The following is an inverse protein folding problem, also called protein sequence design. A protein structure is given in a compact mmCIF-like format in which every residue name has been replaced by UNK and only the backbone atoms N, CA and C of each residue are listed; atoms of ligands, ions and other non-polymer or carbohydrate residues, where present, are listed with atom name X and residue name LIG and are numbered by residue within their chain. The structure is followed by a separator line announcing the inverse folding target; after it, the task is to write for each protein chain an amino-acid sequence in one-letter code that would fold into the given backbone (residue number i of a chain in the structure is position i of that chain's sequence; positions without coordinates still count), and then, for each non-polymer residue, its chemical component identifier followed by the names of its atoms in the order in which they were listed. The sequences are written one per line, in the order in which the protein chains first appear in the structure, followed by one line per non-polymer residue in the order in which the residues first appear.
data_IF_401188137719
#
_entry.id   IF_401188137719
#
_cell.length_a   1.000
_cell.length_b   1.000
_cell.length_c   1.000
_cell.angle_alpha   90.00
_cell.angle_beta   90.00
_cell.angle_gamma   90.00
#
_symmetry.space_group_name_H-M   'P 1'
#
loop_
_entity.id
_entity.type
_entity.pdbx_description
1 polymer ?
#
# COMPACT_ATOMS: atom_id res chain seq x y z
N UNK A 1 -9.74 23.63 -0.12
CA UNK A 1 -10.04 22.02 -0.26
C UNK A 1 -9.63 21.51 0.59
N UNK A 2 -10.09 20.50 1.67
CA UNK A 2 -9.67 19.16 2.26
C UNK A 2 -9.13 17.91 1.45
N UNK A 3 -10.08 17.97 1.12
CA UNK A 3 -9.93 16.43 0.06
C UNK A 3 -9.80 16.75 -1.38
N UNK A 4 -8.89 16.13 -2.43
CA UNK A 4 -8.74 16.14 -3.82
C UNK A 4 -8.80 14.79 -4.13
N UNK A 5 -9.74 14.52 -4.87
CA UNK A 5 -9.72 13.73 -6.31
C UNK A 5 -8.94 13.93 -7.14
N UNK A 6 -7.97 13.17 -8.06
CA UNK A 6 -6.59 13.73 -8.15
C UNK A 6 -6.71 12.43 -10.10
N UNK A 7 -6.19 12.87 -10.51
CA UNK A 7 -5.88 11.50 -11.88
C UNK A 7 -5.35 10.32 -11.17
N UNK A 8 -5.56 9.61 -11.99
CA UNK A 8 -5.74 8.22 -12.28
C UNK A 8 -3.84 7.40 -12.11
N UNK A 9 -3.40 7.35 -11.01
CA UNK A 9 -2.32 6.89 -10.67
C UNK A 9 -1.27 7.96 -10.12
N UNK A 10 -2.17 9.37 -10.05
CA UNK A 10 -1.27 10.74 -9.36
C UNK A 10 -1.24 11.05 -8.08
N UNK A 11 -2.36 10.70 -7.18
CA UNK A 11 -2.71 11.02 -6.19
C UNK A 11 -1.48 11.29 -5.45
N UNK A 12 -0.52 10.50 -5.21
CA UNK A 12 1.30 10.40 -4.31
C UNK A 12 1.55 11.74 -5.06
N UNK A 13 1.41 12.02 -6.12
CA UNK A 13 2.57 13.29 -6.91
C UNK A 13 2.00 14.59 -6.39
N UNK A 14 0.62 14.74 -6.32
CA UNK A 14 -0.44 15.53 -6.06
C UNK A 14 0.28 15.70 -4.42
N UNK A 15 -0.04 14.63 -3.55
CA UNK A 15 0.30 15.01 -2.33
C UNK A 15 1.94 14.85 -1.74
N UNK A 16 2.82 14.68 -2.84
CA UNK A 16 3.97 15.20 -3.16
C UNK A 16 4.28 16.74 -3.12
N UNK A 17 3.70 17.54 -4.06
CA UNK A 17 3.22 18.90 -4.26
C UNK A 17 2.90 19.83 -3.15
N UNK A 18 1.79 19.11 -2.37
CA UNK A 18 0.89 19.92 -1.15
C UNK A 18 2.17 19.83 -0.46
N UNK A 19 2.78 18.46 0.23
CA UNK A 19 3.66 18.61 1.29
C UNK A 19 4.59 19.03 1.23
N UNK A 20 5.02 19.55 0.16
CA UNK A 20 6.56 20.12 -0.05
C UNK A 20 6.37 21.93 0.33
N UNK A 21 4.96 21.87 0.59
CA UNK A 21 4.59 23.51 0.44
C UNK A 21 4.11 23.61 1.55
N UNK A 22 3.28 22.44 2.38
CA UNK A 22 2.95 23.25 3.65
C UNK A 22 3.30 21.54 4.12
N UNK A 23 4.34 22.03 5.05
CA UNK A 23 4.99 20.79 5.55
C UNK A 23 4.74 19.95 6.82
N UNK A 24 4.04 21.07 7.29
CA UNK A 24 2.93 20.94 8.77
C UNK A 24 1.75 20.10 8.47
N UNK A 25 1.73 19.99 7.37
CA UNK A 25 0.03 19.43 7.16
C UNK A 25 0.09 17.72 7.13
N UNK A 26 -0.38 17.13 7.49
CA UNK A 26 -0.62 16.01 7.75
C UNK A 26 -1.47 15.24 6.53
N UNK A 27 -0.97 14.72 5.92
CA UNK A 27 -1.36 14.29 3.74
C UNK A 27 -1.75 12.38 3.99
N UNK A 28 -2.92 12.28 3.42
CA UNK A 28 -3.10 10.64 3.74
C UNK A 28 -3.71 10.56 2.17
N UNK A 29 -3.32 9.68 1.57
CA UNK A 29 -3.64 9.09 0.00
C UNK A 29 -4.60 7.72 0.76
N UNK A 30 -5.43 7.62 -0.24
CA UNK A 30 -6.29 6.30 0.04
C UNK A 30 -6.51 5.91 -1.46
N UNK A 31 -6.03 4.56 -1.57
CA UNK A 31 -5.48 4.44 -3.26
C UNK A 31 -5.87 2.94 -3.78
N UNK A 32 -6.66 2.37 -5.14
CA UNK A 32 -6.36 1.04 -4.82
C UNK A 32 -5.03 0.55 -5.33
N UNK A 33 -4.61 -1.13 -5.66
CA UNK A 33 -3.67 -1.33 -6.07
C UNK A 33 -3.39 -1.45 -6.79
N UNK A 34 -4.28 -1.19 -8.51
CA UNK A 34 -3.68 -1.08 -9.60
C UNK A 34 -3.51 0.58 -10.06
N UNK A 35 -4.12 1.52 -9.01
CA UNK A 35 -3.93 2.86 -9.20
C UNK A 35 -1.93 3.02 -8.93
N UNK A 36 -2.15 2.64 -7.77
CA UNK A 36 -0.84 3.01 -7.18
C UNK A 36 0.70 2.08 -7.34
N UNK A 37 0.11 0.82 -8.30
CA UNK A 37 1.26 -0.04 -8.54
C UNK A 37 1.11 -0.22 -9.72
N UNK A 38 0.49 -0.37 -10.69
CA UNK A 38 0.30 0.23 -12.24
C UNK A 38 0.88 1.42 -12.33
N UNK A 39 -0.22 2.50 -12.91
CA UNK A 39 -0.18 3.30 -13.34
C UNK A 39 0.75 4.98 -12.31
N UNK A 40 0.82 3.83 -11.22
CA UNK A 40 1.40 5.03 -10.18
C UNK A 40 2.72 4.68 -9.25
N UNK A 41 2.87 3.18 -10.00
CA UNK A 41 3.97 2.45 -9.52
C UNK A 41 5.43 3.60 -9.32
N UNK A 42 5.85 4.08 -9.85
CA UNK A 42 7.00 4.91 -10.14
C UNK A 42 6.68 6.13 -9.13
N UNK A 43 5.76 6.95 -8.88
CA UNK A 43 5.51 8.06 -7.72
C UNK A 43 5.47 6.84 -6.51
N UNK A 44 5.16 5.50 -6.50
CA UNK A 44 4.99 5.48 -5.07
C UNK A 44 6.30 4.96 -4.53
N UNK A 45 7.15 4.14 -5.23
CA UNK A 45 8.65 3.70 -5.14
C UNK A 45 9.07 5.40 -4.63
N UNK A 46 8.89 6.49 -5.59
CA UNK A 46 10.10 7.42 -5.64
C UNK A 46 9.57 8.41 -3.78
N UNK A 47 8.38 7.92 -3.65
CA UNK A 47 7.78 9.51 -2.73
C UNK A 47 8.51 7.91 -1.66
N UNK A 48 8.56 6.33 -0.87
CA UNK A 48 9.22 5.99 -0.47
C UNK A 48 10.71 6.36 -0.17
N UNK A 49 11.21 5.92 -1.32
CA UNK A 49 12.48 6.41 -1.05
C UNK A 49 13.16 7.68 -0.66
N UNK A 50 12.36 8.72 -0.84
CA UNK A 50 12.40 10.25 -0.48
C UNK A 50 12.21 10.40 0.99
N UNK A 51 11.42 9.64 1.74
CA UNK A 51 11.25 9.47 2.69
C UNK A 51 9.77 10.81 2.95
N UNK A 52 8.98 10.84 2.03
CA UNK A 52 8.00 11.90 2.27
C UNK A 52 7.43 11.92 3.38
N UNK A 53 7.10 12.96 4.55
CA UNK A 53 5.95 12.52 5.42
C UNK A 53 4.49 12.77 4.66
N UNK A 54 3.98 11.26 4.38
CA UNK A 54 3.03 11.19 3.84
C UNK A 54 2.37 9.33 4.77
N UNK A 55 0.70 9.69 4.87
CA UNK A 55 0.16 8.31 4.78
C UNK A 55 -0.44 7.76 3.49
N UNK A 56 0.14 6.67 2.90
CA UNK A 56 -0.63 5.82 1.71
C UNK A 56 -1.15 4.71 2.23
N UNK A 57 -2.86 4.48 1.99
CA UNK A 57 -3.11 3.37 1.93
C UNK A 57 -3.27 2.68 0.99
N UNK A 58 -2.78 1.35 0.69
CA UNK A 58 -3.67 0.73 -0.54
C UNK A 58 -4.73 0.12 -0.02
N UNK A 59 -5.76 -0.07 -0.66
CA UNK A 59 -6.86 -1.07 -0.77
C UNK A 59 -6.95 -2.19 -1.56
N UNK A 60 -5.60 -2.97 -1.59
CA UNK A 60 -5.53 -3.75 -2.51
C UNK A 60 -6.78 -5.03 -2.97
N UNK A 61 -7.26 -5.08 -3.46
CA UNK A 61 -8.58 -5.92 -3.76
C UNK A 61 -8.27 -7.24 -5.22
N UNK A 62 -6.63 -7.52 -5.47
CA UNK A 62 -6.36 -8.07 -6.41
C UNK A 62 -6.88 -7.92 -7.87
N UNK A 63 -7.81 -6.51 -7.96
CA UNK A 63 -8.42 -6.87 -9.51
C UNK A 63 -8.73 -5.30 -9.59
N UNK A 64 -9.17 -4.92 -10.81
CA UNK A 64 -9.97 -3.41 -11.27
C UNK A 64 -10.34 -3.69 -10.95
N UNK A 65 -11.47 -3.17 -10.07
CA UNK A 65 -12.89 -3.03 -9.80
C UNK A 65 -13.81 -2.03 -10.30
N UNK A 66 -13.40 -0.95 -10.05
CA UNK A 66 -14.43 0.09 -11.29
C UNK A 66 -14.36 0.24 -12.84
N UNK A 67 -13.50 -0.53 -13.38
CA UNK A 67 -13.47 -0.78 -14.96
C UNK A 67 -13.97 -1.98 -15.39
N UNK A 68 -14.21 -2.87 -14.63
CA UNK A 68 -15.05 -3.79 -14.93
C UNK A 68 -14.20 -5.55 -14.74
N UNK A 69 -13.13 -5.52 -13.86
CA UNK A 69 -12.92 -6.41 -13.26
C UNK A 69 -11.57 -7.18 -14.26
N UNK A 70 -10.92 -6.02 -14.60
CA UNK A 70 -9.68 -6.39 -15.51
C UNK A 70 -8.67 -6.69 -14.68
N UNK A 71 -7.44 -7.79 -15.05
CA UNK A 71 -5.73 -8.19 -14.06
C UNK A 71 -5.21 -6.89 -13.81
N UNK A 72 -5.34 -6.76 -12.33
CA UNK A 72 -4.26 -5.58 -11.39
C UNK A 72 -3.05 -6.29 -11.31
N UNK A 73 -2.38 -6.05 -10.97
CA UNK A 73 -0.60 -6.23 -11.09
C UNK A 73 -0.60 -7.10 -9.74
N UNK A 74 -1.60 -6.85 -8.58
CA UNK A 74 -1.30 -8.28 -7.55
C UNK A 74 -2.40 -9.07 -7.87
N UNK A 75 -2.51 -9.28 -8.62
CA UNK A 75 -4.34 -10.40 -9.06
C UNK A 75 -3.14 -12.06 -9.48
N UNK A 76 -3.73 -12.71 -9.05
CA UNK A 76 -2.48 -14.46 -8.70
C UNK A 76 -2.70 -14.68 -9.72
N UNK A 77 -1.66 -15.24 -9.74
CA UNK A 77 -1.33 -16.39 -11.31
C UNK A 77 -2.20 -17.06 -11.44
N UNK A 78 -2.77 -17.69 -12.43
CA UNK A 78 -3.82 -18.36 -12.59
C UNK A 78 -5.23 -17.82 -12.56
N UNK A 79 -5.17 -16.97 -11.96
CA UNK A 79 -6.35 -16.04 -12.13
C UNK A 79 -7.31 -15.78 -13.23
N UNK A 80 -8.42 -16.20 -13.22
CA UNK A 80 -9.17 -15.31 -14.81
C UNK A 80 -9.50 -14.07 -14.23
N UNK A 81 -9.76 -13.07 -15.23
CA UNK A 81 -10.48 -11.46 -15.30
C UNK A 81 -11.07 -11.53 -17.16
N UNK A 82 -11.54 -10.58 -16.46
CA UNK A 82 -11.71 -10.21 -18.20
C UNK A 82 -10.93 -9.87 -18.84
N UNK A 83 -9.75 -9.46 -18.73
CA UNK A 83 -8.76 -8.92 -19.45
C UNK A 83 -7.47 -10.49 -19.95
N UNK A 84 -7.63 -10.96 -18.78
CA UNK A 84 -7.11 -12.90 -18.44
C UNK A 84 -8.06 -13.75 -18.38
N UNK A 85 -8.56 -14.34 -19.59
CA UNK A 85 -9.47 -15.32 -19.61
C UNK A 85 -9.32 -16.56 -19.60
N UNK A 86 -7.75 -16.67 -19.85
CA UNK A 86 -7.25 -18.03 -19.82
C UNK A 86 -6.30 -18.02 -18.21
N UNK A 87 -6.67 -17.39 -17.36
CA UNK A 87 -5.62 -16.98 -16.34
C UNK A 87 -4.54 -16.00 -16.68
N UNK A 88 -4.04 -15.16 -15.27
CA UNK A 88 -3.30 -14.41 -15.40
C UNK A 88 -1.93 -14.67 -15.47
N UNK A 89 -1.23 -14.46 -16.54
CA UNK A 89 0.71 -15.56 -16.28
C UNK A 89 1.90 -14.47 -15.94
N UNK A 90 0.94 -13.39 -15.43
CA UNK A 90 2.13 -12.24 -14.64
C UNK A 90 2.39 -13.20 -13.43
N UNK A 91 3.46 -12.60 -12.54
CA UNK A 91 3.80 -12.76 -10.98
C UNK A 91 3.34 -12.04 -10.58
N UNK A 92 2.25 -11.73 -9.09
CA UNK A 92 2.10 -10.43 -8.64
C UNK A 92 2.89 -9.97 -8.16
N UNK A 93 2.95 -8.74 -7.64
CA UNK A 93 3.93 -7.60 -6.75
C UNK A 93 3.23 -8.05 -5.24
N UNK A 94 4.48 -8.42 -4.44
CA UNK A 94 4.02 -8.08 -3.23
C UNK A 94 4.25 -6.98 -2.98
N UNK A 95 3.49 -5.90 -2.89
CA UNK A 95 3.53 -4.29 -2.89
C UNK A 95 4.05 -4.22 -1.54
N UNK A 96 4.10 -4.71 -0.22
CA UNK A 96 4.15 -4.14 0.87
C UNK A 96 5.91 -4.16 1.06
N UNK A 97 6.43 -5.28 0.55
CA UNK A 97 7.97 -5.44 -0.17
C UNK A 97 8.37 -4.64 -0.79
N UNK A 98 8.01 -4.56 -1.36
CA UNK A 98 8.27 -3.44 -2.87
C UNK A 98 8.43 -2.24 -2.55
N UNK A 99 7.19 -1.83 -1.01
CA UNK A 99 7.59 -0.42 -0.74
C UNK A 99 8.36 -0.43 0.47
N UNK A 100 8.62 -1.73 1.09
CA UNK A 100 9.62 -1.65 2.04
C UNK A 100 11.29 -1.26 1.19
N UNK A 101 11.39 -2.42 0.32
CA UNK A 101 12.64 -2.15 -0.35
C UNK A 101 12.94 -1.22 -0.65
N UNK A 102 11.72 -0.09 -1.42
CA UNK A 102 12.02 0.89 -1.44
C UNK A 102 12.22 2.19 -0.76
N UNK A 103 12.28 1.82 0.79
CA UNK A 103 13.04 2.36 1.54
C UNK A 103 12.04 3.01 2.56
N UNK A 104 10.40 2.80 2.80
CA UNK A 104 9.16 3.09 3.20
C UNK A 104 10.05 3.03 4.57
N UNK A 105 9.59 4.44 5.59
CA UNK A 105 9.67 4.52 7.32
C UNK A 105 8.97 3.50 8.00
N UNK A 106 7.70 3.20 7.18
CA UNK A 106 6.95 2.35 8.19
C UNK A 106 6.23 1.91 6.92
N UNK A 107 6.01 0.51 7.10
CA UNK A 107 5.05 -0.50 5.96
C UNK A 107 4.36 -1.64 7.20
N UNK A 108 2.80 -1.65 7.30
CA UNK A 108 2.35 -2.69 7.68
C UNK A 108 1.36 -2.96 6.81
N UNK A 109 0.71 -4.59 6.91
CA UNK A 109 -0.27 -5.35 5.81
C UNK A 109 -1.18 -5.99 7.02
N UNK A 110 -2.72 -5.32 6.95
CA UNK A 110 -3.82 -6.39 7.42
C UNK A 110 -4.93 -6.26 6.49
N UNK A 111 -5.54 -7.00 6.75
CA UNK A 111 -7.13 -7.54 6.02
C UNK A 111 -8.24 -6.41 6.33
N UNK A 112 -9.32 -6.64 5.69
CA UNK A 112 -10.27 -5.87 6.21
C UNK A 112 -11.14 -6.89 7.08
N UNK A 113 -10.35 -8.14 7.45
CA UNK A 113 -10.72 -8.74 8.59
C UNK A 113 -10.40 -8.60 9.94
N UNK A 114 -9.65 -7.81 10.39
CA UNK A 114 -8.26 -7.08 11.47
C UNK A 114 -8.64 -6.17 11.44
N UNK A 115 -9.89 -5.12 11.78
CA UNK A 115 -10.19 -3.87 11.64
C UNK A 115 -9.54 -2.73 13.19
N UNK A 116 -9.14 -3.69 14.12
CA UNK A 116 -9.06 -3.10 15.41
C UNK A 116 -7.19 -3.33 15.01
N UNK A 117 -6.72 -4.17 14.69
CA UNK A 117 -5.51 -3.69 14.29
C UNK A 117 -5.14 -2.58 13.39
N UNK A 118 -5.71 -2.70 11.83
CA UNK A 118 -5.56 -1.85 10.87
C UNK A 118 -5.82 -0.58 11.65
N UNK A 119 -6.88 -0.12 12.64
CA UNK A 119 -7.26 0.96 13.09
C UNK A 119 -6.27 1.53 14.14
N UNK A 120 -5.11 0.19 14.91
CA UNK A 120 -3.67 0.87 15.20
C UNK A 120 -2.86 1.12 14.74
N UNK A 121 -3.00 0.07 13.27
CA UNK A 121 -1.63 0.98 12.09
C UNK A 121 -1.99 2.14 11.63
N UNK A 122 -3.11 2.46 11.50
CA UNK A 122 -3.46 4.30 11.02
C UNK A 122 -3.17 5.07 11.64
N UNK A 123 -3.41 4.56 13.08
CA UNK A 123 -2.90 5.82 14.37
C UNK A 123 -1.60 5.98 14.25
N UNK A 124 -0.91 4.98 14.01
CA UNK A 124 0.47 5.03 14.50
C UNK A 124 1.37 5.71 12.68
N UNK A 125 0.77 4.94 11.99
CA UNK A 125 1.00 5.68 10.71
C UNK A 125 0.76 7.09 10.55
N UNK A 126 -0.03 7.60 10.90
CA UNK A 126 -0.44 9.59 11.07
C UNK A 126 0.87 9.92 11.98
N UNK A 127 1.13 9.16 13.42
CA UNK A 127 2.40 10.14 14.23
C UNK A 127 3.50 9.75 13.61
N UNK A 128 3.97 8.96 12.25
CA UNK A 128 5.12 8.66 12.21
C UNK A 128 5.46 9.99 10.80
N UNK A 129 7.28 9.71 11.32
CA UNK A 129 7.83 11.39 10.44
C UNK A 129 8.22 10.23 9.17
N UNK A 130 8.14 10.80 7.66
CA UNK A 130 8.33 10.13 6.96
C UNK A 130 7.23 9.04 6.50
N UNK A 131 7.03 8.91 5.02
CA UNK A 131 6.94 8.03 4.55
C UNK A 131 6.41 6.63 5.00
N UNK A 132 4.57 6.94 5.49
CA UNK A 132 4.09 5.28 5.56
C UNK A 132 3.23 4.97 5.14
N UNK A 133 3.54 3.49 4.72
CA UNK A 133 2.48 2.85 3.93
C UNK A 133 1.87 1.44 4.85
N UNK A 134 0.33 1.85 3.94
CA UNK A 134 -0.41 0.57 4.79
C UNK A 134 -0.93 -0.32 3.84
N UNK A 135 -0.83 -1.75 3.72
CA UNK A 135 -1.74 -2.53 1.95
C UNK A 135 -2.84 -2.87 3.32
N UNK A 136 -4.22 -2.69 2.59
CA UNK A 136 -5.43 -3.27 3.53
C UNK A 136 -5.43 -4.48 2.38
N UNK A 137 -5.11 -5.62 2.53
CA UNK A 137 -6.23 -6.54 1.65
C UNK A 137 -7.60 -6.89 2.03
N UNK A 138 -8.35 -6.56 0.96
CA UNK A 138 -9.74 -6.39 0.81
C UNK A 138 -10.31 -7.19 -0.04
N UNK A 139 -11.55 -7.29 0.29
CA UNK A 139 -12.60 -8.63 -0.61
C UNK A 139 -13.40 -7.28 -2.08
N UNK A 140 -13.50 -7.59 -2.77
CA UNK A 140 -14.16 -7.57 -4.32
C UNK A 140 -14.81 -8.67 -4.62
N UNK A 141 -16.37 -9.03 -4.07
CA UNK A 141 -17.42 -9.98 -4.24
C UNK A 141 -17.39 -9.83 -5.74
N UNK A 142 -18.30 -8.73 -6.07
CA UNK A 142 -18.38 -8.13 -7.69
C UNK A 142 -18.06 -8.91 -8.35
N UNK A 143 -16.44 -8.26 -9.14
CA UNK A 143 -15.04 -8.24 -9.83
C UNK A 143 -13.76 -9.77 -9.34
N UNK A 144 -13.56 -9.69 -8.17
CA UNK A 144 -12.84 -10.76 -8.18
C UNK A 144 -13.36 -12.13 -7.61
N UNK A 145 -14.52 -12.03 -6.47
CA UNK A 145 -15.08 -13.44 -6.21
C UNK A 145 -16.11 -13.48 -7.29
N UNK A 146 -16.32 -13.04 -8.08
CA UNK A 146 -16.93 -13.56 -9.13
C UNK A 146 -16.33 -13.82 -10.63
N UNK A 147 -15.26 -13.93 -10.88
CA UNK A 147 -14.28 -14.15 -12.45
C UNK A 147 -13.43 -15.47 -11.49
N UNK A 148 -12.79 -14.85 -10.42
CA UNK A 148 -11.90 -16.24 -9.35
C UNK A 148 -12.75 -17.31 -9.00
N UNK A 149 -13.75 -17.42 -8.70
CA UNK A 149 -14.67 -18.26 -8.00
C UNK A 149 -14.20 -17.93 -6.05
N UNK A 150 -13.46 -17.07 -5.72
CA UNK A 150 -13.46 -16.87 -4.93
C UNK A 150 -14.35 -16.67 -3.75
N UNK A 151 -15.54 -16.74 -4.36
CA UNK A 151 -16.75 -16.78 -3.32
C UNK A 151 -17.29 -15.08 -3.28
N UNK A 152 -18.52 -15.69 -1.82
CA UNK A 152 -19.26 -14.08 -1.63
C UNK A 152 -18.50 -13.44 -0.27
N UNK A 153 -18.84 -12.26 -0.37
CA UNK A 153 -18.12 -11.30 0.87
C UNK A 153 -17.41 -12.12 1.95
N UNK A 154 -18.53 -12.89 2.80
CA UNK A 154 -18.52 -13.64 4.20
C UNK A 154 -17.65 -14.82 3.71
N UNK A 155 -17.36 -15.45 2.55
CA UNK A 155 -16.35 -16.16 2.66
C UNK A 155 -15.13 -15.53 2.14
N UNK A 156 -14.61 -14.43 1.21
CA UNK A 156 -13.60 -14.13 1.32
C UNK A 156 -12.97 -13.40 2.67
N UNK A 157 -14.12 -13.05 3.62
CA UNK A 157 -13.58 -12.09 4.80
C UNK A 157 -12.74 -13.90 5.93
N UNK A 158 -13.70 -15.08 5.60
CA UNK A 158 -13.29 -15.84 6.16
C UNK A 158 -12.02 -16.44 5.89
N UNK A 159 -11.71 -16.80 4.67
CA UNK A 159 -10.52 -16.92 3.83
C UNK A 159 -9.43 -16.05 4.63
N UNK A 160 -9.72 -14.62 4.59
CA UNK A 160 -8.48 -13.89 5.01
C UNK A 160 -8.37 -14.20 6.83
N UNK A 161 -9.35 -14.28 7.56
CA UNK A 161 -9.09 -14.72 8.83
C UNK A 161 -8.56 -16.13 8.85
N UNK A 162 -8.79 -17.17 7.78
CA UNK A 162 -8.15 -18.35 8.09
C UNK A 162 -6.63 -18.44 7.28
N UNK A 163 -6.16 -17.49 6.03
CA UNK A 163 -4.93 -17.88 5.74
C UNK A 163 -4.13 -16.88 6.14
N UNK A 164 -4.63 -15.47 7.02
CA UNK A 164 -3.97 -14.60 7.96
C UNK A 164 -2.22 -15.09 8.78
N UNK A 165 -0.94 -14.72 9.07
CA UNK A 165 -0.23 -15.39 9.66
C UNK A 165 0.33 -14.04 10.14
N UNK A 166 0.57 -13.80 11.43
CA UNK A 166 1.17 -12.57 12.14
C UNK A 166 2.81 -12.77 11.15
N UNK A 167 3.57 -11.66 11.41
CA UNK A 167 4.36 -10.92 10.86
C UNK A 167 5.85 -11.66 11.34
N UNK A 168 5.73 -12.00 12.92
CA UNK A 168 6.58 -12.67 14.30
C UNK A 168 6.38 -14.21 13.59
N UNK A 169 5.24 -15.18 13.54
CA UNK A 169 5.63 -16.57 13.58
C UNK A 169 5.71 -16.66 11.75
N UNK A 170 5.31 -15.85 10.84
CA UNK A 170 5.92 -15.92 9.85
C UNK A 170 7.83 -15.92 9.47
N UNK A 171 8.25 -15.23 10.46
CA UNK A 171 9.76 -15.00 10.07
C UNK A 171 10.66 -16.03 10.84
N UNK A 172 9.44 -17.53 11.74
CA UNK A 172 10.01 -18.78 11.96
C UNK A 172 9.85 -19.85 11.34
N UNK A 173 9.07 -19.14 9.84
CA UNK A 173 8.80 -20.36 8.63
C UNK A 173 9.94 -20.03 7.69
N UNK A 174 9.69 -21.21 7.01
CA UNK A 174 10.52 -20.82 5.23
C UNK A 174 9.41 -20.44 4.69
N UNK A 175 10.06 -19.49 3.41
CA UNK A 175 9.28 -19.07 2.99
C UNK A 175 8.33 -20.05 1.81
N UNK A 176 8.62 -21.33 1.85
CA UNK A 176 7.73 -21.81 1.23
C UNK A 176 6.12 -22.51 2.08
N UNK A 177 6.44 -22.92 2.79
CA UNK A 177 5.25 -22.50 4.06
C UNK A 177 5.10 -21.32 4.37
N UNK A 178 5.02 -20.23 4.22
CA UNK A 178 4.49 -18.98 3.41
C UNK A 178 3.99 -18.82 2.57
N UNK A 179 3.89 -19.05 1.52
CA UNK A 179 3.95 -18.76 -0.04
C UNK A 179 2.20 -18.69 0.25
N UNK A 180 1.65 -19.48 0.20
CA UNK A 180 0.40 -19.32 0.68
C UNK A 180 -0.53 -18.77 1.77
N UNK A 181 0.17 -17.83 2.54
CA UNK A 181 -0.34 -17.09 3.76
C UNK A 181 -0.24 -15.68 3.62
N UNK A 182 -1.18 -15.03 3.93
CA UNK A 182 -1.43 -13.27 4.25
C UNK A 182 -0.62 -13.31 5.34
N UNK A 183 0.27 -12.75 5.13
CA UNK A 183 1.57 -12.09 6.59
C UNK A 183 0.91 -10.77 6.97
N UNK A 184 0.33 -10.68 8.07
CA UNK A 184 -0.30 -9.14 8.33
C UNK A 184 0.81 -9.20 9.50
N UNK A 185 0.81 -7.56 10.14
CA UNK A 185 1.58 -7.08 11.17
C UNK A 185 2.26 -5.63 10.26
N UNK A 186 3.00 -5.05 11.38
CA UNK A 186 4.12 -4.28 11.07
C UNK A 186 5.48 -4.67 10.69
N UNK A 187 5.28 -4.65 9.39
CA UNK A 187 6.66 -5.22 8.27
C UNK A 187 7.93 -4.36 8.45
N UNK A 188 8.09 -2.79 8.37
CA UNK A 188 8.94 -1.88 8.73
C UNK A 188 8.04 -0.87 10.00
N UNK A 189 9.11 -0.51 10.54
CA UNK A 189 8.77 0.51 11.55
C UNK A 189 10.42 0.87 12.34
N UNK A 190 10.70 2.06 11.61
CA UNK A 190 12.20 3.00 11.39
C UNK A 190 12.46 4.26 11.46
N UNK A 191 13.13 5.09 12.11
CA UNK A 191 13.35 6.60 12.09
C UNK A 191 14.28 6.57 11.01
N UNK A 192 14.02 7.76 10.29
CA UNK A 192 14.67 7.97 9.13
C UNK A 192 14.43 9.46 8.58
N UNK A 193 15.98 10.49 8.19
CA UNK A 193 15.67 11.87 8.48
C UNK A 193 13.70 11.57 6.89
N UNK A 194 13.12 13.11 7.34
CA UNK A 194 12.13 13.11 6.34
C UNK A 194 12.75 14.48 5.35
N UNK A 195 11.82 14.17 4.09
CA UNK A 195 12.62 15.38 3.05
C UNK A 195 12.45 16.91 3.31
N UNK A 196 10.92 16.66 3.68
CA UNK A 196 10.83 18.44 4.34
C UNK A 196 11.94 19.05 5.79
N UNK A 197 12.10 17.84 6.34
CA UNK A 197 12.85 18.42 7.43
C UNK A 197 14.67 18.68 6.89
N UNK A 198 14.56 17.85 5.90
CA UNK A 198 16.33 18.14 5.35
C UNK A 198 16.30 18.99 4.39
N UNK A 199 15.58 19.14 3.48
CA UNK A 199 14.99 20.81 2.90
C UNK A 199 15.41 21.90 3.70
N UNK A 200 14.79 22.21 4.75
CA UNK A 200 14.43 23.10 5.54
C UNK A 200 16.04 22.91 6.56
N UNK A 201 16.68 22.01 6.71
CA UNK A 201 18.02 22.20 7.27
C UNK A 201 18.91 23.05 6.35
N UNK A 202 18.84 22.57 4.91
CA UNK A 202 19.71 22.98 3.64
C UNK A 202 20.09 24.49 3.63
N UNK A 203 18.64 24.88 3.56
CA UNK A 203 17.92 26.37 3.36
C UNK A 203 18.59 27.23 4.66
N UNK A 204 18.16 26.77 5.58
CA UNK A 204 19.30 27.48 6.92
C UNK A 204 20.92 27.43 6.97
N UNK A 205 21.63 26.34 6.66
CA UNK A 205 23.02 26.37 5.92
C UNK A 205 23.27 27.06 4.83
N UNK A 206 22.48 27.36 4.29
CA UNK A 206 22.65 28.32 2.87
C UNK A 206 22.65 29.86 3.28
N UNK A 207 20.97 29.98 3.99
CA UNK A 207 21.29 31.44 4.73
C UNK A 207 21.77 32.09 5.57
N UNK A 208 22.83 31.26 6.14
CA UNK A 208 24.07 31.80 7.17
C UNK A 208 25.05 32.55 6.35
N UNK A 209 25.21 31.92 5.19
CA UNK A 209 26.50 32.30 4.25
C UNK A 209 26.25 33.77 3.51
N UNK A 210 25.15 34.78 3.87
CA UNK A 210 24.87 35.45 3.47
C UNK A 210 24.57 36.59 4.55
#
# INVERSE_FOLDING_TARGET
ADVLHTTHGRPIAFATGIKLNLPEKKIMVISGDGDLTAIGGNHLIHAARRNIDMVVICVNNGIYGMTGGQVAPTTPRGSKTITTPLGNLEHPFDISSMVQAAGASYVARWTAYHPRQLTKSIKRAIRKKGFAFIEVISQCPVQFGAKTGAGSAVEMLKMFKDRSISVKRAGEMSAQETSDLIVVGELVDTDKPELCEEIAKLKKRTSRDK
#
